data_IF_689077714574
#
_entry.id   IF_689077714574
#
_cell.length_a   1.000
_cell.length_b   1.000
_cell.length_c   1.000
_cell.angle_alpha   90.00
_cell.angle_beta   90.00
_cell.angle_gamma   90.00
#
_symmetry.space_group_name_H-M   'P 1'
#
loop_
_entity.id
_entity.type
_entity.pdbx_description
1 polymer ?
#
# COMPACT_ATOMS: atom_id res chain seq x y z
N UNK A 1 23.56 1.48 8.08
CA UNK A 1 22.26 1.60 8.00
C UNK A 1 21.61 1.23 7.18
N UNK A 2 20.60 0.13 7.68
CA UNK A 2 19.40 -0.58 6.50
C UNK A 2 18.44 0.47 6.63
N UNK A 3 18.25 0.68 5.04
CA UNK A 3 17.34 1.49 4.30
C UNK A 3 15.98 0.82 5.14
N UNK A 4 15.28 1.96 5.12
CA UNK A 4 13.26 1.26 5.15
C UNK A 4 12.82 0.34 4.34
N UNK A 5 13.55 0.77 3.22
CA UNK A 5 13.05 -0.21 1.47
C UNK A 5 13.28 -1.75 2.02
N UNK A 6 14.78 -1.73 2.47
CA UNK A 6 15.19 -3.15 2.75
C UNK A 6 14.92 -4.18 3.44
N UNK A 7 14.35 -3.24 5.05
CA UNK A 7 13.25 -3.44 5.81
C UNK A 7 12.07 -4.19 5.53
N UNK A 8 11.77 -3.22 4.39
CA UNK A 8 10.01 -3.36 3.76
C UNK A 8 10.28 -5.05 2.91
N UNK A 9 11.11 -5.05 1.64
CA UNK A 9 11.49 -6.57 1.22
C UNK A 9 11.41 -7.35 1.94
N UNK A 10 11.98 -7.21 3.19
CA UNK A 10 12.68 -8.58 3.51
C UNK A 10 10.88 -9.17 4.57
N UNK A 11 10.65 -8.67 5.24
CA UNK A 11 9.21 -8.42 5.67
C UNK A 11 8.44 -8.96 4.82
N UNK A 12 8.29 -8.63 3.29
CA UNK A 12 7.58 -8.95 2.55
C UNK A 12 7.97 -10.46 1.65
N UNK A 13 8.83 -11.13 1.91
CA UNK A 13 9.53 -12.62 1.37
C UNK A 13 9.42 -12.93 2.79
N UNK A 14 9.82 -12.68 3.91
CA UNK A 14 9.35 -13.81 5.14
C UNK A 14 7.98 -14.14 5.23
N UNK A 15 6.95 -12.80 4.87
CA UNK A 15 5.48 -13.39 4.99
C UNK A 15 4.35 -13.86 3.45
N UNK A 16 5.77 -14.17 2.19
CA UNK A 16 5.35 -14.49 1.03
C UNK A 16 3.99 -13.34 0.36
N UNK A 17 4.47 -11.83 0.92
CA UNK A 17 3.70 -11.02 0.26
C UNK A 17 4.29 -10.63 -1.52
N UNK A 18 3.11 -10.77 -2.40
CA UNK A 18 3.49 -9.90 -3.78
C UNK A 18 3.97 -8.53 -3.30
N UNK A 19 4.30 -7.96 -4.16
CA UNK A 19 4.67 -6.32 -4.03
C UNK A 19 3.23 -5.35 -4.21
N UNK A 20 2.46 -6.34 -5.23
CA UNK A 20 1.41 -5.68 -5.49
C UNK A 20 0.35 -5.59 -3.67
N UNK A 21 0.34 -6.83 -2.87
CA UNK A 21 -0.31 -7.36 -1.75
C UNK A 21 0.23 -5.91 -0.75
N UNK A 22 1.42 -5.61 -0.63
CA UNK A 22 2.28 -4.69 -0.02
C UNK A 22 1.86 -3.28 -0.70
N UNK A 23 1.97 -3.00 -1.67
CA UNK A 23 1.52 -1.33 -2.48
C UNK A 23 -0.24 -1.25 -2.03
N UNK A 24 -1.10 -2.17 -2.13
CA UNK A 24 -2.41 -2.37 -1.27
C UNK A 24 -2.18 -2.02 0.14
N UNK A 25 -1.67 -2.70 0.55
CA UNK A 25 -1.41 -2.31 2.03
C UNK A 25 -1.02 -1.11 2.44
N UNK A 26 -0.26 -0.22 1.80
CA UNK A 26 0.47 0.31 2.12
C UNK A 26 -0.45 2.18 1.31
N UNK A 27 -1.40 1.43 0.31
CA UNK A 27 -2.12 2.48 -0.21
C UNK A 27 -0.90 3.34 -0.72
N UNK A 28 -0.22 2.89 -2.21
CA UNK A 28 0.61 3.31 -2.91
C UNK A 28 0.51 2.17 -4.11
N UNK A 29 1.37 2.86 -5.22
CA UNK A 29 1.88 2.52 -6.71
C UNK A 29 2.82 1.36 -6.19
N UNK A 30 2.21 0.10 -7.10
CA UNK A 30 3.16 -1.08 -7.39
C UNK A 30 4.82 -0.67 -7.68
N UNK A 31 5.19 0.83 -8.58
CA UNK A 31 6.05 1.11 -9.01
C UNK A 31 7.11 1.70 -7.76
N UNK A 32 5.93 2.07 -7.00
CA UNK A 32 6.56 3.06 -5.51
C UNK A 32 7.03 2.14 -4.93
N UNK A 33 6.51 0.50 -4.86
CA UNK A 33 7.49 -0.22 -3.95
C UNK A 33 8.77 -0.32 -4.15
N UNK A 34 8.97 -0.74 -5.37
CA UNK A 34 10.04 -1.38 -6.46
C UNK A 34 11.34 -0.37 -5.72
N UNK A 35 10.62 0.82 -6.45
CA UNK A 35 11.82 2.07 -5.79
C UNK A 35 12.05 2.29 -4.78
N UNK A 36 11.69 1.43 -3.54
CA UNK A 36 12.07 1.56 -2.31
C UNK A 36 12.64 0.22 -1.79
N UNK A 37 12.13 -0.75 -2.06
CA UNK A 37 12.72 -1.80 -2.25
C UNK A 37 14.13 -1.78 -2.91
N UNK A 38 14.58 -1.64 -3.81
CA UNK A 38 15.73 -1.11 -4.33
C UNK A 38 16.54 0.25 -4.09
N UNK A 39 15.86 0.84 -3.09
CA UNK A 39 17.06 2.08 -2.64
C UNK A 39 16.92 3.06 -3.93
N UNK A 40 15.87 2.90 -4.91
CA UNK A 40 16.17 4.13 -5.98
C UNK A 40 15.26 5.53 -5.22
N UNK A 41 14.32 5.03 -4.18
CA UNK A 41 14.07 6.57 -3.88
C UNK A 41 13.50 5.99 -1.52
N UNK A 42 13.41 7.74 -1.60
CA UNK A 42 13.34 7.30 -0.21
C UNK A 42 11.75 7.58 0.65
N UNK A 43 10.85 6.33 0.92
CA UNK A 43 9.69 7.11 1.45
C UNK A 43 9.61 8.45 2.33
N UNK A 44 8.51 9.53 1.86
CA UNK A 44 8.38 10.32 2.96
C UNK A 44 7.72 10.14 4.09
N UNK A 45 7.46 10.74 5.62
CA UNK A 45 7.60 10.35 6.65
C UNK A 45 6.08 9.88 6.84
N UNK A 46 4.90 10.12 6.34
CA UNK A 46 3.52 9.66 6.23
C UNK A 46 3.99 8.09 5.63
N UNK A 47 4.59 7.46 4.62
CA UNK A 47 5.26 6.44 4.33
C UNK A 47 5.75 5.72 5.12
N UNK A 48 6.96 6.14 5.51
CA UNK A 48 7.55 5.81 6.86
C UNK A 48 6.95 5.13 7.92
N UNK A 49 6.15 6.33 8.05
CA UNK A 49 5.18 5.71 9.26
C UNK A 49 4.03 4.86 9.28
N UNK A 50 3.48 4.44 7.64
CA UNK A 50 2.97 3.28 7.24
C UNK A 50 3.94 2.24 7.28
N UNK A 51 4.64 2.04 6.94
CA UNK A 51 5.65 0.89 6.93
C UNK A 51 6.31 0.79 8.19
N UNK A 52 6.69 1.36 8.95
CA UNK A 52 7.09 0.77 10.27
C UNK A 52 5.56 0.27 11.09
N UNK A 53 4.52 0.61 11.21
CA UNK A 53 3.30 0.59 11.37
C UNK A 53 3.07 -1.23 10.43
N UNK A 54 3.36 -1.44 9.79
CA UNK A 54 3.13 -2.64 8.92
C UNK A 54 3.89 -3.70 9.66
N UNK A 55 5.49 -3.43 9.92
CA UNK A 55 6.51 -3.93 10.26
C UNK A 55 6.62 -4.75 11.82
N UNK A 56 5.72 -3.84 12.61
CA UNK A 56 5.47 -4.19 13.94
C UNK A 56 4.07 -5.16 14.01
N UNK A 57 3.50 -5.37 13.16
CA UNK A 57 2.30 -6.39 13.20
C UNK A 57 0.63 -5.99 13.31
N UNK A 58 0.94 -4.24 13.38
CA UNK A 58 -0.31 -3.98 13.67
C UNK A 58 -1.41 -3.97 12.65
N UNK A 59 -2.51 -3.77 13.61
CA UNK A 59 -3.53 -4.15 12.57
C UNK A 59 -3.42 -3.05 11.08
N UNK A 60 -3.63 -4.04 9.68
CA UNK A 60 -3.85 -3.30 8.54
C UNK A 60 -4.75 -2.41 8.88
N UNK A 61 -4.15 -0.92 8.30
CA UNK A 61 -4.95 0.41 7.74
C UNK A 61 -5.91 -0.01 6.68
N UNK A 62 -7.42 -0.25 7.09
CA UNK A 62 -8.45 -0.71 6.66
C UNK A 62 -8.62 0.40 5.26
N UNK A 63 -7.92 -0.39 4.63
CA UNK A 63 -8.01 0.91 3.01
C UNK A 63 -8.17 0.44 1.65
N UNK A 64 -9.44 -0.67 2.08
CA UNK A 64 -9.83 -1.73 1.08
C UNK A 64 -11.35 -1.33 1.47
N UNK A 65 -12.32 -0.17 1.87
CA UNK A 65 -13.57 -0.05 1.24
C UNK A 65 -13.13 1.25 0.72
N UNK A 66 -12.64 0.63 -0.61
CA UNK A 66 -13.01 1.60 -1.95
C UNK A 66 -14.91 1.58 -1.92
N UNK A 67 -15.64 2.09 -1.57
CA UNK A 67 -16.90 2.10 -1.87
C UNK A 67 -17.42 1.52 -3.60
N UNK A 68 -17.87 0.40 -4.05
CA UNK A 68 -17.92 0.36 -5.62
C UNK A 68 -19.05 1.28 -5.42
N UNK A 69 -17.88 2.23 -6.15
CA UNK A 69 -18.79 3.26 -6.44
C UNK A 69 -20.39 3.24 -7.56
N UNK A 70 -21.31 2.26 -7.01
CA UNK A 70 -22.36 2.49 -7.68
C UNK A 70 -22.94 3.67 -8.12
N UNK A 71 -22.88 3.89 -9.72
CA UNK A 71 -23.49 4.90 -10.00
C UNK A 71 -25.14 5.23 -9.86
N UNK A 72 -25.58 5.86 -8.88
CA UNK A 72 -27.24 6.01 -8.97
C UNK A 72 -27.54 6.53 -10.08
N UNK A 73 -28.09 5.87 -10.85
CA UNK A 73 -28.92 5.60 -12.00
C UNK A 73 -29.41 7.46 -12.16
N UNK A 74 -28.91 8.20 -12.79
CA UNK A 74 -29.02 9.91 -12.43
C UNK A 74 -29.79 10.11 -14.43
N UNK A 75 -30.50 9.05 -14.39
CA UNK A 75 -31.98 9.06 -15.98
C UNK A 75 -32.73 8.34 -15.37
N UNK A 76 -33.60 8.72 -14.81
CA UNK A 76 -35.19 8.35 -15.49
C UNK A 76 -34.93 8.46 -16.40
N UNK A 77 -35.54 7.73 -17.56
CA UNK A 77 -35.68 7.62 -19.08
C UNK A 77 -37.44 8.22 -18.65
N UNK A 78 -38.09 9.61 -19.77
CA UNK A 78 -38.82 10.34 -19.71
C UNK A 78 -39.46 9.12 -20.57
N UNK A 79 -40.71 8.96 -20.31
CA UNK A 79 -41.95 8.32 -20.91
C UNK A 79 -41.79 8.30 -22.42
#
# INVERSE_FOLDING_TARGET
>A
MELIGERLRRFRLEHGLSKRAVANRLGVSVPTIIRWEEGLSIPNDYNRHKIERLLRGGPEPALDRRPRLVLLGLFDEPA
#
